data_IF_290511983030
#
_entry.id   IF_290511983030
#
_cell.length_a   1.000
_cell.length_b   1.000
_cell.length_c   1.000
_cell.angle_alpha   90.00
_cell.angle_beta   90.00
_cell.angle_gamma   90.00
#
_symmetry.space_group_name_H-M   'P 1'
#
loop_
_entity.id
_entity.type
_entity.pdbx_description
1 polymer ?
#
# COMPACT_ATOMS: atom_id res chain seq x y z
N UNK A 1 -5.73 -5.33 -4.99
CA UNK A 1 -4.74 -4.39 -5.75
C UNK A 1 -5.66 -2.97 -5.84
N UNK A 2 -5.89 -1.71 -5.54
CA UNK A 2 -6.34 -0.97 -5.65
C UNK A 2 -5.00 -0.37 -6.89
N UNK A 3 -5.44 0.26 -8.21
CA UNK A 3 -4.53 0.75 -9.04
C UNK A 3 -4.84 2.28 -8.37
N UNK A 4 -3.11 3.23 -8.12
CA UNK A 4 -3.67 4.50 -8.32
C UNK A 4 -4.41 5.61 -8.70
N UNK A 5 -5.12 4.93 -9.70
CA UNK A 5 -6.04 5.31 -10.35
C UNK A 5 -7.05 4.60 -10.34
N UNK A 6 -8.54 4.53 -9.67
CA UNK A 6 -9.60 4.05 -10.25
C UNK A 6 -10.09 4.89 -11.20
N UNK A 7 -9.85 4.81 -12.06
CA UNK A 7 -11.06 5.69 -13.04
C UNK A 7 -12.29 4.70 -13.05
N UNK A 8 -13.47 5.09 -12.57
CA UNK A 8 -14.62 4.29 -12.73
C UNK A 8 -15.00 3.75 -13.81
N UNK A 9 -14.37 4.50 -15.03
CA UNK A 9 -15.10 4.60 -16.30
C UNK A 9 -14.68 3.47 -17.40
N UNK A 10 -13.35 2.66 -17.00
CA UNK A 10 -12.42 2.10 -17.73
C UNK A 10 -12.80 0.85 -17.10
N UNK A 11 -13.66 0.05 -17.89
CA UNK A 11 -14.15 -1.42 -18.32
C UNK A 11 -13.03 -2.26 -18.01
N UNK A 12 -11.65 -2.24 -18.45
CA UNK A 12 -10.31 -2.79 -17.81
C UNK A 12 -9.82 -3.06 -16.60
N UNK A 13 -10.34 -2.35 -16.11
CA UNK A 13 -10.09 -2.01 -14.64
C UNK A 13 -11.07 -2.43 -13.53
N UNK A 14 -12.53 -2.22 -13.96
CA UNK A 14 -13.65 -2.42 -13.15
C UNK A 14 -14.31 -3.74 -13.92
N UNK A 15 -14.39 -4.18 -14.64
CA UNK A 15 -14.86 -5.25 -15.43
C UNK A 15 -15.35 -6.62 -14.06
N UNK A 16 -13.91 -7.00 -14.03
CA UNK A 16 -13.62 -7.99 -13.38
C UNK A 16 -13.87 -8.14 -12.04
N UNK A 17 -14.26 -6.71 -11.44
CA UNK A 17 -14.22 -6.02 -10.28
C UNK A 17 -16.43 -6.37 -10.09
N UNK A 18 -16.84 -5.57 -11.25
CA UNK A 18 -18.00 -5.82 -11.10
C UNK A 18 -19.06 -7.08 -10.99
N UNK A 19 -18.23 -7.98 -12.04
CA UNK A 19 -18.98 -9.61 -12.31
C UNK A 19 -18.62 -10.64 -11.13
N UNK A 20 -17.68 -10.31 -10.23
CA UNK A 20 -17.62 -10.67 -8.97
C UNK A 20 -19.40 -11.14 -8.08
N UNK A 21 -19.69 -12.14 -7.58
CA UNK A 21 -20.31 -12.92 -6.43
C UNK A 21 -20.89 -11.45 -5.64
N UNK A 22 -22.17 -10.85 -5.44
CA UNK A 22 -22.41 -10.01 -4.81
C UNK A 22 -22.08 -8.19 -5.13
N UNK A 23 -21.65 -8.17 -6.08
CA UNK A 23 -20.69 -7.19 -6.43
C UNK A 23 -22.18 -6.08 -6.44
N UNK A 24 -23.14 -6.56 -7.40
CA UNK A 24 -24.02 -5.52 -7.42
C UNK A 24 -24.52 -4.89 -6.81
N UNK A 25 -25.05 -5.69 -5.52
CA UNK A 25 -25.96 -5.38 -4.11
C UNK A 25 -24.62 -4.95 -2.97
N UNK A 26 -23.55 -5.14 -3.58
CA UNK A 26 -22.34 -4.34 -1.90
C UNK A 26 -20.95 -3.93 -2.52
N UNK A 27 -20.77 -3.73 -3.62
CA UNK A 27 -19.92 -2.85 -4.36
C UNK A 27 -20.28 -1.48 -4.79
N UNK A 28 -19.47 -0.43 -4.11
CA UNK A 28 -19.18 0.58 -4.21
C UNK A 28 -18.21 0.93 -5.06
N UNK A 29 -17.89 1.30 -6.43
CA UNK A 29 -16.71 2.21 -7.27
C UNK A 29 -16.79 3.73 -6.64
N UNK A 30 -15.62 3.89 -5.99
CA UNK A 30 -15.41 5.15 -6.01
C UNK A 30 -14.43 6.10 -7.05
N UNK A 31 -14.25 7.17 -7.63
CA UNK A 31 -13.27 7.61 -8.03
C UNK A 31 -12.43 8.20 -6.86
N UNK A 32 -10.91 7.84 -6.80
CA UNK A 32 -10.10 8.61 -6.25
C UNK A 32 -8.76 8.68 -6.36
N UNK A 33 -7.48 9.89 -6.35
CA UNK A 33 -6.58 9.65 -6.85
C UNK A 33 -5.28 9.83 -5.59
N UNK A 34 -4.75 9.02 -5.51
CA UNK A 34 -3.41 8.46 -4.10
C UNK A 34 -2.49 9.86 -4.12
N UNK A 35 -2.82 11.02 -4.61
CA UNK A 35 -1.63 12.08 -3.97
C UNK A 35 -2.70 13.20 -4.52
N UNK A 36 -4.02 13.85 -4.62
CA UNK A 36 -4.94 14.46 -4.57
C UNK A 36 -5.73 14.53 -3.28
N UNK A 37 -5.40 15.65 -2.48
CA UNK A 37 -5.98 15.36 -0.96
C UNK A 37 -7.03 15.61 -1.13
N UNK A 38 -7.89 15.02 0.39
CA UNK A 38 -8.81 14.62 0.49
C UNK A 38 -9.43 13.80 -0.99
N UNK A 39 -9.36 13.14 -1.52
CA UNK A 39 -10.00 12.84 -2.57
C UNK A 39 -10.43 11.01 -1.83
N UNK A 40 -9.99 10.84 -0.64
CA UNK A 40 -10.93 9.45 -0.22
C UNK A 40 -11.51 9.93 0.93
N UNK A 41 -11.66 11.08 1.08
CA UNK A 41 -13.04 11.64 2.31
C UNK A 41 -13.78 11.42 2.26
N UNK A 42 -15.02 11.50 1.15
CA UNK A 42 -16.53 10.77 1.04
C UNK A 42 -15.99 9.41 1.04
N UNK A 43 -15.21 8.30 -0.13
CA UNK A 43 -15.26 7.28 -0.15
C UNK A 43 -15.20 6.17 1.38
N UNK A 44 -14.35 6.83 2.24
CA UNK A 44 -14.13 6.48 4.06
C UNK A 44 -14.98 6.67 4.82
N UNK A 45 -16.07 7.93 5.00
CA UNK A 45 -17.30 8.29 5.66
C UNK A 45 -17.82 7.49 6.36
N UNK A 46 -18.53 7.23 6.95
CA UNK A 46 -19.47 6.32 7.66
C UNK A 46 -18.37 4.42 7.47
N UNK A 47 -17.11 4.29 7.43
CA UNK A 47 -16.66 3.07 7.38
C UNK A 47 -16.10 3.02 8.34
N UNK A 48 -16.42 1.21 9.16
CA UNK A 48 -15.35 1.00 10.20
C UNK A 48 -14.15 0.85 10.65
N UNK A 49 -13.95 0.25 9.54
CA UNK A 49 -12.95 -0.07 9.18
C UNK A 49 -12.22 0.02 7.72
N UNK A 50 -10.53 0.53 7.43
CA UNK A 50 -10.27 1.05 6.26
C UNK A 50 -9.10 0.20 5.82
N UNK A 51 -9.32 -0.59 4.46
CA UNK A 51 -7.81 -1.34 4.10
C UNK A 51 -7.05 -0.28 3.26
N UNK A 52 -5.96 0.29 3.22
CA UNK A 52 -5.12 0.72 2.37
C UNK A 52 -3.88 0.22 1.86
N UNK A 53 -4.71 -0.68 0.39
CA UNK A 53 -3.53 -1.41 -0.14
C UNK A 53 -2.79 -0.59 -1.60
N UNK A 54 -3.48 0.43 -1.82
CA UNK A 54 -2.68 1.18 -2.93
C UNK A 54 -1.69 1.66 -2.92
N UNK A 55 -0.35 1.48 -3.43
CA UNK A 55 1.02 1.57 -3.38
C UNK A 55 1.32 1.38 -4.63
N UNK A 56 2.28 2.03 -5.21
CA UNK A 56 3.11 2.30 -6.50
C UNK A 56 3.77 0.73 -6.58
N UNK A 57 4.51 0.33 -7.71
CA UNK A 57 5.01 -1.21 -7.38
C UNK A 57 5.53 -1.82 -9.04
N UNK A 58 6.66 -0.78 -9.31
CA UNK A 58 7.39 -0.99 -10.96
C UNK A 58 8.81 -1.09 -10.48
N UNK A 59 9.31 -1.51 -11.66
CA UNK A 59 10.83 -2.19 -11.23
C UNK A 59 11.85 -0.81 -12.18
N UNK A 60 11.17 -0.29 -13.38
CA UNK A 60 11.48 0.80 -14.00
C UNK A 60 11.31 2.19 -13.86
N UNK A 61 12.52 3.20 -13.04
CA UNK A 61 11.92 4.06 -12.41
C UNK A 61 12.61 5.01 -13.41
N UNK A 62 12.72 6.35 -13.66
CA UNK A 62 13.54 7.29 -14.06
C UNK A 62 14.16 8.50 -12.86
N UNK A 63 12.79 8.42 -11.63
CA UNK A 63 12.68 9.03 -10.82
C UNK A 63 12.67 8.54 -9.62
N UNK A 64 13.39 8.12 -8.90
CA UNK A 64 12.65 7.07 -7.71
C UNK A 64 12.30 8.08 -6.44
N UNK A 65 12.73 8.88 -6.45
CA UNK A 65 11.92 10.20 -5.72
C UNK A 65 10.36 10.35 -5.87
N UNK A 66 10.31 10.81 -6.89
CA UNK A 66 8.88 11.53 -7.37
C UNK A 66 8.02 9.99 -7.82
N UNK A 67 8.17 9.18 -8.30
CA UNK A 67 7.77 7.86 -8.92
C UNK A 67 7.38 7.17 -7.37
N UNK A 68 8.42 6.67 -6.91
CA UNK A 68 8.03 5.26 -5.88
C UNK A 68 8.03 6.22 -4.36
N UNK A 69 8.75 7.31 -3.78
CA UNK A 69 8.96 7.48 -2.68
C UNK A 69 7.85 8.10 -2.54
N UNK A 70 8.34 9.35 -2.98
CA UNK A 70 6.72 10.36 -2.42
C UNK A 70 5.34 10.00 -2.98
N UNK A 71 5.24 8.58 -4.12
CA UNK A 71 3.59 8.50 -4.23
C UNK A 71 3.45 7.54 -2.60
N UNK A 72 4.30 7.05 -2.16
CA UNK A 72 4.24 5.66 -1.33
C UNK A 72 3.95 6.54 -0.12
N UNK A 73 5.25 7.34 0.41
CA UNK A 73 4.40 8.34 1.63
C UNK A 73 3.34 9.29 1.46
N UNK A 74 3.56 10.47 0.68
CA UNK A 74 2.60 10.69 0.69
C UNK A 74 1.15 10.35 0.19
N UNK A 75 1.15 9.32 -0.76
CA UNK A 75 -0.33 8.82 -0.57
C UNK A 75 -1.09 7.67 0.36
N UNK A 76 0.26 7.31 1.18
CA UNK A 76 -0.44 6.56 2.57
C UNK A 76 -1.06 7.70 3.26
N UNK A 77 0.03 8.77 3.75
CA UNK A 77 -0.13 10.05 4.54
C UNK A 77 -1.78 10.45 4.40
N UNK A 78 -1.98 10.72 2.91
CA UNK A 78 -3.78 11.01 2.37
C UNK A 78 -4.40 10.37 2.86
N UNK A 79 -4.43 8.90 2.29
CA UNK A 79 -5.36 8.43 3.44
C UNK A 79 -5.76 7.90 4.53
N UNK A 80 -4.38 7.97 5.25
CA UNK A 80 -4.62 7.65 6.94
C UNK A 80 -5.24 9.42 7.51
N UNK A 81 -4.78 10.50 6.46
CA UNK A 81 -5.35 11.69 7.00
C UNK A 81 -6.91 12.16 6.86
N UNK A 82 -7.41 11.29 5.36
CA UNK A 82 -8.95 11.40 5.44
C UNK A 82 -9.80 9.98 6.27
N UNK A 83 -8.83 9.29 6.91
CA UNK A 83 -9.07 7.87 8.16
C UNK A 83 -9.58 9.08 9.49
N UNK A 84 -8.62 10.20 9.91
CA UNK A 84 -8.83 10.76 11.27
C UNK A 84 -9.89 12.02 10.96
N UNK A 85 -10.11 12.20 9.81
CA UNK A 85 -11.20 13.06 9.83
C UNK A 85 -13.08 12.28 10.13
N UNK A 86 -12.71 10.54 10.00
CA UNK A 86 -13.91 9.95 9.83
C UNK A 86 -13.90 9.59 11.20
N UNK A 87 -15.63 10.43 11.92
CA UNK A 87 -15.49 9.80 13.23
C UNK A 87 -16.01 8.00 13.65
N UNK A 88 -15.98 7.27 11.98
CA UNK A 88 -16.61 6.09 12.30
C UNK A 88 -15.10 5.25 12.43
N UNK A 89 -14.09 5.36 11.80
CA UNK A 89 -13.04 4.45 11.65
C UNK A 89 -12.83 4.45 12.93
N UNK A 90 -12.48 2.79 13.24
CA UNK A 90 -12.48 2.14 14.56
C UNK A 90 -10.83 1.55 13.84
N UNK A 91 -10.39 1.21 12.88
CA UNK A 91 -9.07 0.80 12.77
C UNK A 91 -8.64 0.52 11.33
N UNK A 92 -7.35 0.92 10.82
CA UNK A 92 -6.90 0.89 9.36
C UNK A 92 -6.30 -0.24 9.57
N UNK A 93 -6.17 -0.94 8.30
CA UNK A 93 -5.15 -1.80 7.76
C UNK A 93 -4.51 -1.53 6.64
N UNK A 94 -2.95 -1.52 6.92
CA UNK A 94 -2.29 -0.81 5.96
C UNK A 94 -1.65 -1.94 5.32
N UNK A 95 -1.47 -2.38 4.39
CA UNK A 95 -0.63 -3.14 3.40
C UNK A 95 0.84 -2.79 3.27
N UNK A 96 1.73 -3.20 3.90
CA UNK A 96 3.25 -2.78 3.78
C UNK A 96 4.11 -3.83 3.14
N UNK A 97 5.06 -4.15 3.59
CA UNK A 97 5.86 -5.24 2.59
C UNK A 97 7.48 -5.97 4.10
N UNK A 98 7.16 -7.06 3.29
CA UNK A 98 8.84 -7.57 3.90
C UNK A 98 9.97 -6.42 3.61
N UNK A 99 9.71 -5.13 2.86
CA UNK A 99 10.15 -5.08 2.45
C UNK A 99 10.51 -3.81 3.31
N UNK A 100 9.82 -3.81 4.48
CA UNK A 100 10.15 -2.82 5.87
C UNK A 100 10.64 -3.35 6.60
N UNK A 101 10.76 -4.63 6.93
CA UNK A 101 11.39 -5.58 7.45
C UNK A 101 12.68 -5.92 7.55
N UNK A 102 13.22 -7.07 6.84
CA UNK A 102 14.02 -7.87 6.39
C UNK A 102 15.29 -6.92 5.98
N UNK A 103 15.36 -5.40 5.29
CA UNK A 103 16.41 -5.52 5.04
C UNK A 103 17.69 -3.98 5.84
N UNK A 104 18.01 -4.86 6.62
CA UNK A 104 19.55 -4.28 7.46
C UNK A 104 20.43 -4.51 7.50
N UNK A 105 21.19 -4.24 8.42
CA UNK A 105 23.03 -4.34 8.12
C UNK A 105 23.13 -6.36 9.10
N UNK A 106 21.85 -7.26 9.36
CA UNK A 106 22.00 -7.94 10.07
C UNK A 106 22.29 -8.81 8.94
N UNK A 107 22.83 -10.07 9.60
CA UNK A 107 23.01 -11.39 8.19
C UNK A 107 21.71 -11.93 8.20
N UNK A 108 21.23 -12.38 7.22
CA UNK A 108 20.08 -13.18 6.87
C UNK A 108 20.43 -14.95 6.31
N UNK A 109 21.08 -15.32 7.56
CA UNK A 109 21.06 -16.77 7.63
C UNK A 109 20.55 -18.11 7.36
N UNK A 110 19.94 -19.25 7.24
CA UNK A 110 19.70 -20.31 7.65
C UNK A 110 19.27 -20.49 8.53
N UNK A 111 19.70 -19.87 9.97
CA UNK A 111 19.52 -20.25 11.50
C UNK A 111 19.13 -18.64 11.78
N UNK A 112 18.89 -17.82 11.11
CA UNK A 112 18.37 -16.63 11.31
C UNK A 112 17.08 -16.36 11.17
N UNK A 113 16.02 -15.95 12.46
CA UNK A 113 14.71 -16.05 12.53
C UNK A 113 14.35 -14.41 12.09
N UNK A 114 13.60 -13.83 11.21
CA UNK A 114 13.02 -12.99 10.76
C UNK A 114 11.69 -12.34 11.81
N UNK A 115 11.41 -11.39 12.23
CA UNK A 115 10.05 -11.04 12.87
C UNK A 115 10.07 -9.74 13.25
N UNK A 116 9.13 -9.58 13.75
CA UNK A 116 8.62 -7.85 13.75
C UNK A 116 9.13 -6.67 14.47
N UNK A 117 10.04 -7.50 15.38
CA UNK A 117 11.39 -6.52 15.68
C UNK A 117 12.18 -6.16 14.21
N UNK A 118 12.68 -6.93 13.56
CA UNK A 118 13.17 -6.43 12.74
C UNK A 118 12.71 -4.92 11.55
N UNK A 119 13.01 -4.24 11.66
CA UNK A 119 13.21 -2.92 10.55
C UNK A 119 13.85 -3.36 9.75
N UNK A 120 13.73 -2.74 8.67
CA UNK A 120 14.73 -2.01 7.53
C UNK A 120 15.97 -0.86 7.65
N UNK A 121 16.45 -0.44 6.94
CA UNK A 121 17.41 0.53 7.27
C UNK A 121 17.30 1.17 6.38
N UNK A 122 16.67 2.69 6.18
CA UNK A 122 16.45 3.64 5.50
C UNK A 122 18.04 3.82 4.58
N UNK A 123 18.73 4.25 5.09
CA UNK A 123 19.83 4.67 4.48
C UNK A 123 21.07 3.53 4.19
N UNK A 124 21.09 2.72 4.58
CA UNK A 124 21.36 1.16 3.69
C UNK A 124 20.49 0.89 2.51
N UNK A 125 19.16 1.38 2.56
CA UNK A 125 18.44 1.00 1.43
C UNK A 125 18.52 2.39 0.48
N UNK A 126 18.82 3.48 0.43
CA UNK A 126 19.21 4.44 0.01
C UNK A 126 20.67 4.45 -0.82
N UNK A 127 21.58 4.29 0.32
CA UNK A 127 23.13 3.72 -0.33
C UNK A 127 23.18 3.05 -1.17
N UNK A 128 22.70 1.69 -1.37
CA UNK A 128 22.16 0.55 -2.17
C UNK A 128 21.45 0.55 -3.30
N UNK A 129 20.81 1.52 -3.57
CA UNK A 129 19.63 1.99 -4.48
C UNK A 129 18.65 1.10 -4.61
N UNK A 130 17.77 0.59 -3.07
CA UNK A 130 17.00 -0.40 -3.31
C UNK A 130 15.76 0.36 -2.71
N UNK A 131 15.65 1.28 -3.72
CA UNK A 131 13.98 2.29 -4.06
C UNK A 131 12.81 2.09 -3.36
N UNK A 132 12.55 0.80 -3.83
CA UNK A 132 11.47 -0.04 -3.65
C UNK A 132 11.00 -0.18 -2.02
N UNK A 133 12.41 -1.23 -1.50
CA UNK A 133 12.82 -1.10 -0.27
C UNK A 133 12.31 -0.14 0.77
N UNK A 134 13.02 0.83 0.42
CA UNK A 134 13.46 2.63 0.78
C UNK A 134 12.12 2.93 0.76
N UNK A 135 10.82 3.14 -0.41
CA UNK A 135 9.84 3.92 -0.35
C UNK A 135 8.63 2.83 0.53
N UNK A 136 8.88 1.43 0.95
CA UNK A 136 8.17 0.59 1.70
C UNK A 136 8.51 0.89 3.15
N UNK A 137 9.73 1.21 3.40
CA UNK A 137 10.16 1.37 4.55
C UNK A 137 10.08 3.14 5.39
N UNK A 138 10.36 3.81 4.43
CA UNK A 138 9.33 4.95 4.48
C UNK A 138 8.16 5.40 4.80
N UNK A 139 6.71 4.67 3.88
CA UNK A 139 5.51 4.40 4.24
C UNK A 139 5.54 4.33 4.72
N UNK A 140 5.64 3.01 5.35
CA UNK A 140 5.11 2.47 6.96
C UNK A 140 5.58 3.01 8.06
N UNK A 141 6.98 3.59 8.39
CA UNK A 141 7.50 4.26 9.53
C UNK A 141 6.18 5.69 9.51
N UNK A 142 6.10 6.32 8.10
CA UNK A 142 5.17 7.88 8.19
C UNK A 142 4.20 7.37 8.82
N UNK A 143 3.24 6.09 8.42
CA UNK A 143 2.09 5.81 9.11
C UNK A 143 1.80 5.68 10.64
N UNK A 144 2.79 4.79 11.15
CA UNK A 144 2.75 4.48 12.65
C UNK A 144 3.45 5.94 12.92
N UNK A 145 4.21 7.00 12.50
CA UNK A 145 4.75 8.52 13.08
C UNK A 145 2.46 8.96 13.67
N UNK A 146 1.99 8.95 12.36
CA UNK A 146 0.92 10.15 11.65
C UNK A 146 -0.14 8.78 12.84
N UNK A 147 -0.12 8.03 12.90
CA UNK A 147 -1.01 7.34 14.03
C UNK A 147 -1.32 7.38 15.06
N UNK A 148 0.31 6.95 15.58
CA UNK A 148 0.84 7.76 16.92
C UNK A 148 0.34 9.33 17.11
N UNK A 149 0.68 10.16 16.45
CA UNK A 149 0.05 11.53 16.40
C UNK A 149 -1.64 11.64 16.41
N UNK A 150 -1.97 11.43 16.38
CA UNK A 150 -3.79 11.63 15.48
C UNK A 150 -4.10 10.66 16.38
N UNK A 151 -3.51 9.28 17.30
CA UNK A 151 -4.49 8.69 17.16
C UNK A 151 -5.02 7.21 16.80
N UNK A 152 -4.54 6.81 15.94
CA UNK A 152 -5.51 6.35 15.14
C UNK A 152 -4.98 5.53 15.20
N UNK A 153 -6.27 4.24 15.62
CA UNK A 153 -5.69 2.06 15.39
C UNK A 153 -5.42 1.88 14.21
N UNK A 154 -4.13 1.71 13.96
CA UNK A 154 -3.53 0.93 12.57
C UNK A 154 -3.03 -0.42 13.29
N UNK A 155 -3.02 -1.14 12.15
CA UNK A 155 -2.59 -2.31 12.00
C UNK A 155 -1.37 -2.82 10.57
N UNK A 156 -0.25 -3.24 10.43
CA UNK A 156 0.31 -3.20 9.17
C UNK A 156 0.30 -4.87 8.94
N UNK A 157 -0.04 -5.41 7.55
CA UNK A 157 0.35 -6.59 7.25
C UNK A 157 1.52 -6.90 6.16
N UNK A 158 2.55 -7.39 6.56
CA UNK A 158 4.19 -7.22 5.85
C UNK A 158 4.24 -8.59 4.93
N UNK A 159 3.74 -8.53 3.40
CA UNK A 159 3.60 -9.82 2.70
C UNK A 159 5.32 -9.93 2.16
N UNK A 160 5.15 -10.81 1.36
CA UNK A 160 6.76 -11.43 0.45
C UNK A 160 6.11 -11.25 -0.33
N UNK A 161 6.62 -11.81 -1.21
CA UNK A 161 6.43 -12.45 -2.88
C UNK A 161 4.72 -12.80 -2.83
N UNK A 162 3.74 -12.38 -2.88
CA UNK A 162 2.39 -12.65 -3.08
C UNK A 162 2.28 -13.74 -4.33
N UNK A 163 1.62 -15.25 -4.45
CA UNK A 163 1.28 -15.60 -5.59
C UNK A 163 0.14 -16.24 -5.03
N UNK A 164 -0.58 -16.42 -6.75
CA UNK A 164 -2.30 -16.89 -7.25
C UNK A 164 -3.02 -16.62 -8.15
N UNK A 165 -3.74 -17.35 -8.25
CA UNK A 165 -4.59 -16.98 -9.47
C UNK A 165 -4.98 -15.11 -9.32
N UNK A 166 -4.86 -15.04 -10.37
CA UNK A 166 -4.96 -13.32 -11.12
C UNK A 166 -6.85 -13.02 -11.19
N UNK A 167 -7.53 -12.33 -10.68
CA UNK A 167 -8.77 -12.07 -10.54
C UNK A 167 -8.35 -10.46 -11.67
N UNK A 168 -8.13 -9.90 -11.94
CA UNK A 168 -7.97 -9.39 -13.40
C UNK A 168 -7.64 -9.84 -14.54
N UNK A 169 -7.86 -9.77 -15.37
CA UNK A 169 -7.67 -10.11 -17.20
C UNK A 169 -6.09 -9.67 -17.63
N UNK A 170 -5.43 -9.06 -16.94
CA UNK A 170 -3.85 -8.49 -16.98
C UNK A 170 -3.11 -8.89 -15.94
N UNK A 171 -1.91 -9.26 -16.52
CA UNK A 171 -0.38 -9.83 -15.89
C UNK A 171 -0.11 -8.22 -15.13
N UNK A 172 -0.30 -8.51 -13.41
CA UNK A 172 0.39 -7.53 -12.81
C UNK A 172 2.00 -7.72 -12.91
N UNK A 173 2.73 -6.59 -12.28
CA UNK A 173 4.12 -6.49 -12.24
C UNK A 173 4.63 -7.78 -11.11
N UNK A 174 3.95 -7.84 -10.35
CA UNK A 174 4.08 -9.24 -9.36
C UNK A 174 4.13 -11.04 -10.10
N UNK A 175 3.10 -11.22 -10.49
CA UNK A 175 3.52 -12.28 -11.24
C UNK A 175 4.02 -12.33 -12.26
N UNK A 176 4.68 -11.14 -13.15
CA UNK A 176 5.30 -11.00 -14.21
C UNK A 176 7.25 -11.25 -13.81
N UNK A 177 6.83 -11.36 -12.42
CA UNK A 177 8.19 -11.94 -12.19
C UNK A 177 8.57 -12.96 -12.14
N UNK A 178 7.67 -13.92 -11.76
CA UNK A 178 7.56 -15.10 -11.77
C UNK A 178 7.08 -16.00 -12.93
N UNK A 179 7.18 -15.28 -14.32
CA UNK A 179 6.69 -16.40 -15.56
C UNK A 179 7.83 -15.69 -16.69
#
# INVERSE_FOLDING_TARGET
MISPYIYTGDPRKTQHLVSLEGAKERLHLFKADLLEQGSFDSAIDGCHGVFHTASPFFHDVKDPQAELIDHAVKGTLNVLNSCTKASSVKRVVVTSSMAAVGYNRKPCTPDVTVDETWFSDPELCESSKMWYVLSKTLAEDAAWKLAKEKGLDIVTINPTMVIGPLLQPTLNTSAAAIL
#
